data_IF_559179904007
#
_entry.id   IF_559179904007
#
_cell.length_a   1.000
_cell.length_b   1.000
_cell.length_c   1.000
_cell.angle_alpha   90.00
_cell.angle_beta   90.00
_cell.angle_gamma   90.00
#
_symmetry.space_group_name_H-M   'P 1'
#
loop_
_entity.id
_entity.type
_entity.pdbx_description
1 polymer ?
#
# COMPACT_ATOMS: atom_id res chain seq x y z
N UNK A 1 -0.86 5.02 25.03
CA UNK A 1 -0.42 6.01 23.76
C UNK A 1 0.77 6.04 23.77
N UNK A 2 1.88 5.74 23.31
CA UNK A 2 3.18 5.64 23.18
C UNK A 2 3.53 7.23 22.56
N UNK A 3 3.54 8.20 22.52
CA UNK A 3 4.05 9.38 21.76
C UNK A 3 5.34 9.58 21.41
N UNK A 4 6.57 9.16 22.05
CA UNK A 4 7.74 8.93 21.06
C UNK A 4 8.01 8.11 20.34
N UNK A 5 6.95 7.09 20.16
CA UNK A 5 7.10 5.95 19.14
C UNK A 5 6.32 6.66 18.04
N UNK A 6 5.13 7.40 18.14
CA UNK A 6 4.67 7.41 17.30
C UNK A 6 5.17 8.90 16.75
N UNK A 7 6.02 9.90 17.25
CA UNK A 7 6.60 11.01 16.69
C UNK A 7 7.56 10.92 15.92
N UNK A 8 8.70 9.40 15.91
CA UNK A 8 9.55 9.02 15.75
C UNK A 8 9.35 8.18 14.08
N UNK A 9 7.93 7.42 14.13
CA UNK A 9 7.38 7.30 12.98
C UNK A 9 7.10 8.06 12.34
N UNK A 10 6.47 8.97 12.69
CA UNK A 10 6.02 10.31 11.52
C UNK A 10 7.17 10.97 11.16
N UNK A 11 8.04 11.15 11.70
CA UNK A 11 9.46 11.35 11.38
C UNK A 11 9.94 11.08 10.51
N UNK A 12 10.51 9.30 10.20
CA UNK A 12 10.52 8.42 9.54
C UNK A 12 10.08 8.41 7.77
N UNK A 13 8.66 9.04 8.54
CA UNK A 13 7.85 8.38 7.23
C UNK A 13 7.72 9.84 6.30
N UNK A 14 8.03 11.23 6.90
CA UNK A 14 8.89 12.62 6.20
C UNK A 14 10.15 12.73 5.94
N UNK A 15 10.75 11.60 6.03
CA UNK A 15 12.45 12.13 6.00
C UNK A 15 13.04 12.72 5.00
N UNK A 16 13.91 13.56 4.95
CA UNK A 16 13.94 14.47 3.63
C UNK A 16 14.45 13.53 1.79
N UNK A 17 13.52 14.00 1.04
CA UNK A 17 14.09 13.18 0.03
C UNK A 17 13.05 11.73 -0.22
N UNK A 18 12.31 11.29 0.85
CA UNK A 18 11.65 10.28 0.40
C UNK A 18 10.26 10.67 0.87
N UNK A 19 9.12 9.63 0.08
CA UNK A 19 7.86 9.82 0.00
C UNK A 19 6.98 8.43 0.50
N UNK A 20 5.67 8.53 0.29
CA UNK A 20 4.61 7.29 0.38
C UNK A 20 4.18 6.84 -0.68
N UNK A 21 4.01 5.74 -0.95
CA UNK A 21 4.13 5.08 -2.21
C UNK A 21 2.59 4.90 -1.82
N UNK A 22 1.49 5.13 -1.97
CA UNK A 22 -0.02 4.41 -1.98
C UNK A 22 -0.21 3.60 -3.39
N UNK A 23 -0.07 2.67 -2.45
CA UNK A 23 -0.58 1.04 -3.30
C UNK A 23 -2.07 0.37 -3.05
N UNK A 24 -3.06 1.40 -1.81
CA UNK A 24 -4.14 0.84 -0.91
C UNK A 24 -5.31 0.72 -2.16
N UNK A 25 -5.20 0.61 -3.20
CA UNK A 25 -6.66 -0.25 -4.04
C UNK A 25 -7.11 -0.52 -3.81
N UNK A 26 -8.59 -0.89 -3.97
CA UNK A 26 -9.63 -1.59 -2.86
C UNK A 26 -9.34 -2.27 -4.23
N UNK A 27 -10.07 -3.62 -3.87
CA UNK A 27 -10.30 -4.72 -5.29
C UNK A 27 -10.87 -4.52 -6.30
N UNK A 28 -12.01 -3.88 -5.96
CA UNK A 28 -12.51 -2.92 -7.50
C UNK A 28 -11.65 -1.95 -8.07
N UNK A 29 -10.99 -1.19 -7.41
CA UNK A 29 -9.95 -0.57 -8.18
C UNK A 29 -9.11 -0.44 -8.70
N UNK A 30 -8.55 -1.36 -8.32
CA UNK A 30 -7.30 -2.07 -8.49
C UNK A 30 -7.47 -3.00 -9.98
N UNK A 31 -8.98 -4.52 -9.76
CA UNK A 31 -8.60 -4.76 -11.17
C UNK A 31 -9.39 -3.42 -12.25
N UNK A 32 -10.04 -2.78 -11.96
CA UNK A 32 -10.77 -1.47 -13.16
C UNK A 32 -9.24 -0.93 -14.19
N UNK A 33 -8.46 -1.06 -13.16
CA UNK A 33 -6.88 -0.51 -13.47
C UNK A 33 -6.04 -1.70 -14.31
N UNK A 34 -6.13 -2.97 -13.89
CA UNK A 34 -5.59 -4.04 -14.43
C UNK A 34 -6.49 -4.16 -16.02
N UNK A 35 -8.02 -4.28 -15.71
CA UNK A 35 -8.69 -4.03 -17.01
C UNK A 35 -8.35 -2.98 -18.37
N UNK A 36 -8.15 -1.99 -17.69
CA UNK A 36 -7.57 -1.08 -18.48
C UNK A 36 -6.35 -0.90 -19.14
N UNK A 37 -5.75 -1.75 -18.92
CA UNK A 37 -4.26 -2.21 -19.74
C UNK A 37 -4.26 -3.60 -20.52
N UNK A 38 -4.96 -3.85 -20.40
CA UNK A 38 -5.92 -5.75 -20.89
C UNK A 38 -5.60 -6.69 -20.11
N UNK A 39 -4.97 -6.29 -18.81
CA UNK A 39 -4.98 -7.56 -17.84
C UNK A 39 -6.29 -8.06 -17.23
N UNK A 40 -6.37 -9.38 -16.90
CA UNK A 40 -7.73 -10.12 -16.41
C UNK A 40 -7.45 -9.47 -14.64
N UNK A 41 -8.48 -9.53 -14.20
CA UNK A 41 -8.40 -9.07 -12.87
C UNK A 41 -8.34 -10.47 -11.82
N UNK A 42 -6.88 -10.62 -11.09
CA UNK A 42 -7.76 -11.98 -10.14
C UNK A 42 -6.98 -11.57 -8.65
N UNK A 43 -7.09 -12.43 -7.74
CA UNK A 43 -6.36 -12.03 -6.64
C UNK A 43 -4.63 -12.17 -6.80
N UNK A 44 -4.51 -12.93 -7.37
CA UNK A 44 -2.97 -12.83 -8.04
C UNK A 44 -2.35 -12.20 -9.20
N UNK A 45 -3.01 -11.42 -10.20
CA UNK A 45 -2.78 -10.33 -10.84
C UNK A 45 -2.74 -9.56 -10.15
N UNK A 46 -3.48 -8.91 -9.25
CA UNK A 46 -3.30 -8.08 -8.01
C UNK A 46 -2.31 -8.45 -7.01
N UNK A 47 -2.11 -9.47 -6.83
CA UNK A 47 -1.04 -9.33 -6.08
C UNK A 47 0.36 -9.19 -6.36
N UNK A 48 0.87 -10.20 -7.85
CA UNK A 48 1.77 -9.72 -8.83
C UNK A 48 1.67 -8.36 -9.21
N UNK A 49 1.26 -7.59 -9.51
CA UNK A 49 1.35 -6.35 -9.86
C UNK A 49 1.95 -5.59 -8.35
N UNK A 50 1.52 -5.72 -7.11
CA UNK A 50 2.30 -5.24 -6.32
C UNK A 50 3.80 -5.44 -5.65
N UNK A 51 3.62 -6.95 -5.67
CA UNK A 51 5.03 -7.59 -5.38
C UNK A 51 6.47 -7.23 -6.47
N UNK A 52 5.82 -7.04 -8.06
CA UNK A 52 6.51 -6.42 -8.48
C UNK A 52 6.98 -5.15 -8.25
N UNK A 53 6.17 -4.49 -7.86
CA UNK A 53 6.14 -3.04 -7.55
C UNK A 53 7.65 -2.89 -6.08
N UNK A 54 7.06 -3.71 -5.49
CA UNK A 54 8.03 -4.16 -3.96
C UNK A 54 9.27 -4.33 -4.34
N UNK A 55 9.29 -5.21 -5.21
CA UNK A 55 10.89 -5.97 -5.80
C UNK A 55 12.08 -5.32 -6.12
N UNK A 56 10.86 -4.25 -7.28
CA UNK A 56 11.80 -2.80 -7.47
C UNK A 56 13.16 -2.66 -6.38
N UNK A 57 14.54 -2.36 -7.44
CA UNK A 57 15.67 -2.30 -6.39
C UNK A 57 15.74 -0.90 -6.38
N UNK A 58 16.55 -0.63 -5.46
CA UNK A 58 16.74 1.27 -5.07
C UNK A 58 15.79 2.25 -4.88
N UNK A 59 14.72 1.75 -4.48
CA UNK A 59 13.20 2.43 -4.51
C UNK A 59 13.08 3.00 -2.95
N UNK A 60 13.76 2.22 -2.60
CA UNK A 60 14.15 2.54 -0.74
C UNK A 60 14.53 3.55 -0.40
N UNK A 61 15.41 4.29 -1.16
CA UNK A 61 15.97 5.64 -1.13
C UNK A 61 15.17 6.45 -1.55
N UNK A 62 13.99 6.88 -2.23
CA UNK A 62 12.85 7.75 -2.07
C UNK A 62 11.54 6.98 -1.32
N UNK A 63 11.47 6.08 -1.13
CA UNK A 63 10.21 5.53 -0.20
C UNK A 63 10.29 5.54 1.05
N UNK A 64 9.47 5.95 1.96
CA UNK A 64 9.46 5.67 3.26
C UNK A 64 8.56 4.70 4.28
N UNK A 65 7.33 4.85 3.25
CA UNK A 65 6.39 4.15 3.69
C UNK A 65 5.33 3.37 2.69
N UNK A 66 4.58 2.42 2.62
CA UNK A 66 3.69 1.71 1.24
C UNK A 66 2.71 1.78 2.09
N UNK A 67 1.25 2.29 1.55
CA UNK A 67 -0.44 2.31 2.29
C UNK A 67 -0.60 1.05 1.46
N UNK A 68 -1.23 0.18 2.14
CA UNK A 68 -1.17 -1.06 1.53
C UNK A 68 -3.21 -1.11 2.19
N UNK A 69 -3.85 -2.23 0.71
CA UNK A 69 -5.42 -2.32 0.61
C UNK A 69 -5.20 -4.03 2.64
N UNK A 70 -6.42 -4.46 2.78
CA UNK A 70 -6.51 -5.39 3.23
C UNK A 70 -6.34 -6.51 2.58
N UNK A 71 -6.33 -6.62 1.54
CA UNK A 71 -6.16 -7.51 0.23
C UNK A 71 -4.72 -8.15 0.95
N UNK A 72 -3.62 -6.89 0.39
CA UNK A 72 -2.86 -7.17 0.14
C UNK A 72 -1.74 -6.88 1.53
N UNK A 73 -1.98 -6.54 2.89
CA UNK A 73 -1.42 -6.73 3.69
C UNK A 73 -1.45 -8.18 4.23
N UNK A 74 -2.04 -8.86 3.82
CA UNK A 74 -2.44 -10.40 4.25
C UNK A 74 -1.47 -11.23 3.27
N UNK A 75 -1.16 -10.67 2.08
CA UNK A 75 -0.53 -11.43 1.15
C UNK A 75 0.94 -11.62 1.65
N UNK A 76 1.46 -12.74 0.64
CA UNK A 76 3.21 -13.00 0.84
C UNK A 76 3.55 -12.43 -0.46
N UNK A 77 4.71 -12.41 -0.77
CA UNK A 77 5.85 -12.05 -1.72
C UNK A 77 6.16 -13.81 -2.39
N UNK A 78 6.46 -13.54 -3.72
CA UNK A 78 6.69 -14.80 -4.02
C UNK A 78 7.98 -15.68 -3.83
N UNK A 79 8.59 -15.24 -2.94
CA UNK A 79 9.18 -16.06 -1.72
C UNK A 79 9.01 -16.95 -0.58
N UNK A 80 7.08 -16.42 -0.56
CA UNK A 80 6.54 -16.73 -0.06
C UNK A 80 6.78 -15.82 1.50
N UNK A 81 7.42 -14.77 1.69
CA UNK A 81 7.52 -13.70 2.66
C UNK A 81 6.53 -12.81 2.78
N UNK A 82 5.63 -12.59 3.81
CA UNK A 82 4.60 -12.32 4.09
C UNK A 82 5.00 -10.43 4.09
N UNK A 83 3.80 -9.19 3.26
CA UNK A 83 4.33 -8.42 2.54
C UNK A 83 5.12 -7.52 3.69
N UNK A 84 4.36 -7.12 4.44
CA UNK A 84 4.74 -6.19 5.48
C UNK A 84 6.13 -6.27 5.92
N UNK A 85 6.58 -7.65 6.21
CA UNK A 85 7.82 -8.02 6.77
C UNK A 85 8.48 -7.78 5.54
N UNK A 86 8.34 -7.81 4.48
CA UNK A 86 9.35 -8.08 3.32
C UNK A 86 9.54 -6.31 3.37
N UNK A 87 8.63 -5.27 3.61
CA UNK A 87 9.03 -4.07 3.31
C UNK A 87 9.58 -3.32 4.41
N UNK A 88 9.67 -3.93 5.50
CA UNK A 88 10.17 -3.82 7.25
C UNK A 88 11.94 -4.24 6.76
N UNK A 89 11.94 -5.12 5.96
CA UNK A 89 13.09 -5.81 5.94
C UNK A 89 14.37 -4.70 5.06
N UNK A 90 13.48 -3.93 4.48
CA UNK A 90 13.78 -3.41 3.26
C UNK A 90 14.12 -1.31 3.80
N UNK A 91 13.61 -1.26 4.80
CA UNK A 91 13.69 0.00 5.93
C UNK A 91 12.23 0.82 5.75
N UNK A 92 11.55 -0.11 4.97
CA UNK A 92 10.08 0.72 4.67
C UNK A 92 8.78 0.47 5.72
N UNK A 93 7.89 1.09 5.82
CA UNK A 93 7.23 1.36 6.89
C UNK A 93 5.92 1.02 6.15
N UNK A 94 5.27 -0.24 7.09
CA UNK A 94 3.96 -1.17 5.97
C UNK A 94 3.10 0.20 6.54
N UNK A 95 1.99 0.49 6.03
CA UNK A 95 0.73 1.21 6.45
C UNK A 95 -0.41 0.57 6.18
N UNK A 96 -1.89 0.61 6.72
CA UNK A 96 -2.99 -0.07 6.18
C UNK A 96 -3.86 1.02 6.02
N UNK A 97 -5.01 1.52 5.02
CA UNK A 97 -6.10 1.70 4.81
C UNK A 97 -6.66 1.15 5.71
N UNK A 98 -7.87 1.97 6.37
CA UNK A 98 -8.43 1.39 7.65
C UNK A 98 -9.80 1.90 7.32
N UNK A 99 -10.49 3.04 6.10
CA UNK A 99 -11.75 2.97 5.80
C UNK A 99 -12.44 2.18 4.89
N UNK A 100 -13.96 2.02 4.45
CA UNK A 100 -14.78 1.35 3.83
C UNK A 100 -15.34 1.74 2.92
N UNK A 101 -14.32 2.72 2.15
CA UNK A 101 -14.84 3.92 1.18
C UNK A 101 -15.97 4.29 1.64
N UNK A 102 -15.81 6.08 0.69
CA UNK A 102 -17.04 7.00 1.23
C UNK A 102 -18.27 6.61 0.57
N UNK A 103 -19.23 7.37 1.23
CA UNK A 103 -20.85 6.67 1.37
C UNK A 103 -21.29 8.31 1.05
N UNK A 104 -21.89 8.41 0.40
CA UNK A 104 -23.17 9.67 0.12
C UNK A 104 -24.00 9.95 1.16
N UNK A 105 -23.77 11.24 1.31
CA UNK A 105 -23.97 12.41 3.04
C UNK A 105 -25.77 12.54 2.86
N UNK A 106 -26.09 12.12 3.21
CA UNK A 106 -27.70 12.36 3.56
C UNK A 106 -28.07 13.80 3.26
N UNK A 107 -28.64 14.00 1.93
CA UNK A 107 -29.29 15.42 1.81
C UNK A 107 -27.90 16.34 1.38
N UNK A 108 -26.81 15.96 0.74
CA UNK A 108 -25.74 16.44 0.44
C UNK A 108 -25.79 15.72 -0.98
N UNK A 109 -26.45 16.20 -2.06
CA UNK A 109 -25.86 15.37 -3.51
C UNK A 109 -24.62 15.58 -4.00
N UNK A 110 -23.37 14.85 -4.06
CA UNK A 110 -22.28 14.88 -4.60
C UNK A 110 -21.47 14.98 -3.70
N UNK A 111 -21.71 14.45 -2.30
CA UNK A 111 -20.72 14.65 -1.22
C UNK A 111 -20.34 13.13 -0.17
#
# INVERSE_FOLDING_TARGET
>A
MNVELLERTAAELVASGKGILAADESNGTMSNRLIAVGVEPSAEARRAYRSNIFATQGYESAISGVILFDETIRQTMDDGTPIPEYLASRGIHPGIKVDTGAKELANYSGE
#
